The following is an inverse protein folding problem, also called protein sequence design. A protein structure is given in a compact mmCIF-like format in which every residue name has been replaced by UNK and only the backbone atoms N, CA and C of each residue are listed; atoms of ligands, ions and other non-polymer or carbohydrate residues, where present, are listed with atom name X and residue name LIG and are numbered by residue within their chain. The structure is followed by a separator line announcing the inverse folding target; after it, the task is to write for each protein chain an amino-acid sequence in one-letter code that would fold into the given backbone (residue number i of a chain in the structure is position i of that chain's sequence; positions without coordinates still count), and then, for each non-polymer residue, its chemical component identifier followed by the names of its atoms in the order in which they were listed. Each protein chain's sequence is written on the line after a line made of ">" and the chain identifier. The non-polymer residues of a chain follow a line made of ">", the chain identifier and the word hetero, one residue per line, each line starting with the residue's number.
data_IF_505624048111
#
_entry.id   IF_505624048111
#
_cell.length_a   1.000
_cell.length_b   1.000
_cell.length_c   1.000
_cell.angle_alpha   90.00
_cell.angle_beta   90.00
_cell.angle_gamma   90.00
#
_symmetry.space_group_name_H-M   'P 1'
#
loop_
_entity.id
_entity.type
_entity.pdbx_description
1 polymer ?
#
# COMPACT_ATOMS: atom_id res chain seq x y z
N UNK A 1 68.00 -14.48 -8.47
CA UNK A 1 68.08 -13.47 -7.15
C UNK A 1 66.70 -12.10 -7.16
N UNK A 2 66.56 -12.11 -6.59
CA UNK A 2 65.32 -11.07 -5.98
C UNK A 2 64.20 -11.07 -5.74
N UNK A 3 63.44 -11.69 -5.29
CA UNK A 3 61.74 -11.23 -5.31
C UNK A 3 61.31 -10.11 -5.04
N UNK A 4 60.35 -9.46 -5.59
CA UNK A 4 59.71 -8.24 -5.36
C UNK A 4 58.18 -8.52 -5.25
N UNK A 5 57.63 -8.94 -4.17
CA UNK A 5 56.08 -8.92 -3.39
C UNK A 5 56.25 -7.26 -3.17
N UNK A 6 55.36 -6.87 -3.51
CA UNK A 6 54.51 -5.42 -3.28
C UNK A 6 53.11 -5.41 -3.22
N UNK A 7 52.16 -5.34 -1.96
CA UNK A 7 51.54 -5.61 -1.41
C UNK A 7 49.77 -5.44 -1.81
N UNK A 8 48.64 -6.35 -1.53
CA UNK A 8 47.58 -6.75 -1.73
C UNK A 8 46.55 -5.53 -0.63
N UNK A 9 47.04 -4.17 -1.14
CA UNK A 9 46.44 -3.04 0.13
C UNK A 9 45.92 -2.00 -0.91
N UNK A 10 44.75 -2.13 -1.75
CA UNK A 10 44.07 -1.10 -2.58
C UNK A 10 42.76 -1.69 -3.02
N UNK A 11 41.86 -2.27 -2.16
CA UNK A 11 40.43 -2.39 -1.76
C UNK A 11 39.62 -1.19 -1.84
N UNK A 12 40.20 -0.39 -2.72
CA UNK A 12 39.15 0.76 -2.92
C UNK A 12 37.49 0.87 -3.20
N UNK A 13 37.43 0.36 -1.99
CA UNK A 13 35.70 0.35 -1.00
C UNK A 13 35.11 1.72 -1.77
N UNK A 14 34.64 1.86 -3.25
CA UNK A 14 33.35 2.72 -3.29
C UNK A 14 31.96 2.00 -3.13
N UNK A 15 31.64 2.22 -1.23
CA UNK A 15 30.51 2.17 -1.28
C UNK A 15 29.97 3.12 -1.77
N UNK A 16 28.97 2.97 -2.92
CA UNK A 16 28.26 4.40 -3.11
C UNK A 16 26.84 4.32 -2.04
N UNK A 17 27.04 5.57 -0.97
CA UNK A 17 26.03 5.51 -0.38
C UNK A 17 24.82 6.04 -1.28
N UNK A 18 23.80 4.67 -1.48
CA UNK A 18 22.45 5.47 -1.96
C UNK A 18 21.86 6.02 -0.57
N UNK A 19 22.09 7.77 -0.84
CA UNK A 19 21.14 8.52 -0.20
C UNK A 19 19.80 8.08 -0.52
N UNK A 20 19.65 7.27 0.27
CA UNK A 20 17.65 7.26 0.43
C UNK A 20 17.05 8.48 0.78
N UNK A 21 16.42 9.19 -0.14
CA UNK A 21 15.78 10.49 -0.14
C UNK A 21 14.70 9.97 1.16
N UNK A 22 15.02 10.31 2.29
CA UNK A 22 13.83 10.78 3.38
C UNK A 22 12.72 11.41 3.49
N UNK A 23 11.78 11.05 2.71
CA UNK A 23 10.30 11.24 2.25
C UNK A 23 9.67 12.04 3.34
N UNK A 24 9.03 13.31 3.61
CA UNK A 24 8.73 13.93 4.61
C UNK A 24 6.97 13.15 4.92
N UNK A 25 6.62 13.11 5.99
CA UNK A 25 5.43 12.48 6.46
C UNK A 25 4.80 13.17 7.52
N UNK A 26 3.31 13.21 7.85
CA UNK A 26 2.88 13.85 8.72
C UNK A 26 1.65 12.23 9.87
N UNK A 27 2.18 12.58 10.76
CA UNK A 27 1.34 11.26 11.77
C UNK A 27 0.19 11.85 12.03
N UNK A 28 -0.99 11.04 11.81
CA UNK A 28 -2.64 11.41 11.84
C UNK A 28 -3.01 10.93 12.78
N UNK A 29 -2.34 10.38 14.28
CA UNK A 29 -3.04 10.51 15.65
C UNK A 29 -1.94 10.23 16.58
N UNK A 30 -2.08 10.47 18.18
CA UNK A 30 -0.87 10.04 18.99
C UNK A 30 -0.67 8.67 18.30
N UNK A 31 0.61 8.12 18.45
CA UNK A 31 0.82 6.61 18.59
C UNK A 31 2.46 6.63 19.20
N UNK A 32 3.13 5.53 19.61
CA UNK A 32 4.28 4.86 19.93
C UNK A 32 5.45 4.46 18.67
N UNK A 33 6.62 5.24 18.75
CA UNK A 33 7.71 4.59 18.42
C UNK A 33 8.01 3.42 19.07
N UNK A 34 8.45 2.45 18.04
CA UNK A 34 8.91 1.17 18.60
C UNK A 34 10.17 0.87 17.67
N UNK A 35 10.77 -0.21 18.64
CA UNK A 35 12.23 -0.54 18.46
C UNK A 35 12.53 -1.50 17.20
N UNK A 36 11.53 -2.23 16.59
CA UNK A 36 11.60 -3.04 15.51
C UNK A 36 10.07 -3.05 14.77
N UNK A 37 9.64 -3.35 13.66
CA UNK A 37 8.20 -3.49 13.19
C UNK A 37 7.48 -4.38 13.59
N UNK A 38 7.50 -4.19 14.60
CA UNK A 38 6.27 -5.44 15.41
C UNK A 38 5.58 -4.83 17.06
N UNK A 39 4.73 -4.86 16.98
CA UNK A 39 3.29 -4.34 17.90
C UNK A 39 3.63 -4.61 19.51
N UNK A 40 4.48 -6.12 19.51
CA UNK A 40 5.07 -6.71 20.48
C UNK A 40 6.25 -6.31 21.00
N UNK A 41 6.75 -5.25 20.32
CA UNK A 41 8.47 -4.41 20.47
C UNK A 41 8.57 -3.54 21.34
N UNK A 42 9.54 -3.12 22.01
CA UNK A 42 9.69 -2.05 23.25
C UNK A 42 9.61 -0.51 22.77
N UNK A 43 8.66 -0.02 23.18
CA UNK A 43 8.27 1.21 22.97
C UNK A 43 9.82 2.31 23.13
N UNK A 44 10.54 2.74 21.98
CA UNK A 44 11.30 3.75 22.02
C UNK A 44 10.90 5.06 22.08
N UNK A 45 9.38 5.80 22.16
CA UNK A 45 8.79 6.72 22.40
C UNK A 45 7.73 6.74 22.25
N UNK A 46 6.95 8.13 21.88
CA UNK A 46 5.67 8.59 21.65
C UNK A 46 6.02 9.78 20.43
N UNK A 47 5.03 9.61 19.43
CA UNK A 47 4.98 10.73 18.82
C UNK A 47 3.27 11.13 18.68
N UNK A 48 3.30 12.70 18.64
CA UNK A 48 2.15 13.51 18.50
C UNK A 48 1.41 13.13 17.13
N UNK A 49 0.07 13.47 16.87
CA UNK A 49 -0.37 13.62 15.93
C UNK A 49 -0.26 14.75 14.97
N UNK A 50 -0.09 14.90 14.19
CA UNK A 50 0.66 16.37 13.26
C UNK A 50 2.17 16.57 13.28
N UNK A 51 2.51 15.35 14.03
CA UNK A 51 3.93 15.73 13.79
C UNK A 51 4.67 15.51 12.50
N UNK A 52 5.58 16.27 11.70
CA UNK A 52 6.58 16.08 10.70
C UNK A 52 7.45 14.89 11.19
N UNK A 53 7.71 14.09 10.49
CA UNK A 53 8.56 12.74 10.24
C UNK A 53 9.36 12.86 9.31
N UNK A 54 10.46 12.39 9.22
CA UNK A 54 10.84 11.55 8.06
C UNK A 54 11.34 10.46 7.85
N UNK A 55 10.06 10.18 6.97
CA UNK A 55 10.32 8.34 6.55
C UNK A 55 11.51 8.47 5.81
N UNK A 56 12.33 6.91 6.56
CA UNK A 56 13.31 6.70 6.24
C UNK A 56 13.41 5.02 5.59
N UNK A 57 12.77 3.82 5.81
CA UNK A 57 12.36 2.56 5.58
C UNK A 57 10.48 1.92 5.48
N UNK A 58 10.79 1.20 4.50
CA UNK A 58 9.15 0.95 5.02
C UNK A 58 9.56 -0.73 4.88
N UNK A 59 9.16 -1.21 5.89
CA UNK A 59 8.82 -2.99 5.66
C UNK A 59 7.52 -3.50 6.32
N UNK A 60 6.77 -3.84 5.34
CA UNK A 60 5.39 -4.32 5.61
C UNK A 60 4.35 -3.18 5.65
N UNK A 61 3.93 -3.54 7.45
CA UNK A 61 2.65 -2.82 7.42
C UNK A 61 3.53 -1.60 8.87
N UNK A 62 4.68 -1.14 8.85
CA UNK A 62 5.57 -0.51 9.15
C UNK A 62 6.43 0.53 8.23
N UNK A 63 6.79 1.95 9.06
CA UNK A 63 7.40 2.95 8.42
C UNK A 63 8.45 2.86 9.71
N UNK A 64 9.89 3.10 9.23
CA UNK A 64 10.91 3.24 10.21
C UNK A 64 11.12 5.14 9.80
N UNK A 65 10.82 5.43 10.84
CA UNK A 65 10.38 7.10 10.96
C UNK A 65 11.69 7.80 11.75
N UNK A 66 12.28 8.80 11.28
CA UNK A 66 12.68 10.23 12.80
C UNK A 66 12.08 11.23 12.71
N UNK A 67 11.99 11.24 13.96
CA UNK A 67 11.09 12.70 14.29
C UNK A 67 12.36 13.36 15.37
N UNK A 68 12.98 14.60 14.78
CA UNK A 68 14.12 15.43 15.42
C UNK A 68 15.25 14.82 15.63
N UNK A 69 15.52 13.76 16.80
CA UNK A 69 16.51 12.97 17.67
C UNK A 69 16.20 11.36 17.59
N UNK A 70 14.73 11.42 17.78
CA UNK A 70 14.24 9.59 17.58
C UNK A 70 14.17 8.94 16.30
N UNK A 71 14.95 7.76 16.59
CA UNK A 71 14.29 7.21 14.98
C UNK A 71 13.57 5.96 15.28
N UNK A 72 12.50 5.50 15.00
CA UNK A 72 11.97 4.17 15.41
C UNK A 72 10.87 3.82 14.53
N UNK A 73 10.08 2.77 14.73
CA UNK A 73 9.06 2.02 13.79
C UNK A 73 7.68 2.72 14.49
N UNK A 74 6.90 2.75 13.32
CA UNK A 74 5.28 3.13 13.81
C UNK A 74 4.57 2.64 12.62
N UNK A 75 3.24 2.50 12.69
CA UNK A 75 2.26 1.87 11.75
C UNK A 75 2.62 3.04 10.60
N UNK A 76 2.17 2.25 9.45
CA UNK A 76 1.92 2.44 7.87
C UNK A 76 1.06 3.66 7.92
N UNK A 77 -0.15 2.94 8.78
CA UNK A 77 -1.84 3.72 8.43
C UNK A 77 -1.39 4.51 9.58
N UNK A 78 -0.18 4.81 10.00
CA UNK A 78 -0.01 6.46 11.68
C UNK A 78 0.08 7.24 10.70
N UNK A 79 0.67 7.17 9.54
CA UNK A 79 1.42 8.79 8.63
C UNK A 79 1.05 8.29 7.50
N UNK A 80 0.87 9.92 6.85
CA UNK A 80 0.42 10.23 5.56
C UNK A 80 2.31 10.52 4.89
N UNK A 81 2.44 10.17 4.25
CA UNK A 81 3.63 10.43 2.88
C UNK A 81 3.51 11.57 2.68
N UNK A 82 4.07 12.20 2.63
CA UNK A 82 4.47 13.48 1.46
C UNK A 82 4.18 14.73 2.43
N UNK A 83 4.50 15.63 1.82
CA UNK A 83 4.55 17.10 2.32
C UNK A 83 3.30 17.67 2.70
N UNK A 84 2.47 17.07 3.44
CA UNK A 84 0.97 17.18 3.56
C UNK A 84 0.54 17.58 4.64
N UNK A 85 0.94 18.46 5.58
CA UNK A 85 0.80 18.35 7.11
C UNK A 85 -1.49 18.72 6.81
N UNK A 86 -1.65 18.92 7.99
CA UNK A 86 -3.36 19.07 7.54
C UNK A 86 -3.78 20.26 7.15
N UNK A 87 -4.42 20.41 5.72
CA UNK A 87 -4.94 20.87 4.68
C UNK A 87 -4.65 20.11 3.54
N UNK A 88 -5.52 19.76 3.13
CA UNK A 88 -5.44 18.80 1.99
C UNK A 88 -5.17 19.40 0.45
N UNK A 89 -4.28 18.80 -0.35
CA UNK A 89 -4.01 19.28 -1.92
C UNK A 89 -2.99 19.98 -1.97
N UNK A 90 -1.54 19.31 -1.87
CA UNK A 90 -0.89 20.23 -3.28
C UNK A 90 -1.31 20.42 -4.39
N UNK A 91 -1.85 21.60 -5.02
CA UNK A 91 -1.72 21.85 -6.07
C UNK A 91 -1.42 21.41 -7.72
N UNK A 92 -0.25 20.49 -6.93
CA UNK A 92 0.67 19.75 -8.15
C UNK A 92 -0.08 17.95 -8.04
N UNK A 93 -0.85 17.71 -6.61
CA UNK A 93 -0.59 16.28 -6.65
C UNK A 93 -1.68 15.49 -7.44
N UNK A 94 -3.16 16.42 -7.67
CA UNK A 94 -4.14 16.62 -8.48
C UNK A 94 -3.89 16.60 -9.97
N UNK A 95 -3.13 17.23 -10.35
CA UNK A 95 -2.30 17.26 -11.71
C UNK A 95 -1.99 15.88 -12.46
N UNK A 96 -0.99 15.09 -11.73
CA UNK A 96 -0.87 13.34 -11.41
C UNK A 96 -1.96 12.49 -11.41
N UNK A 97 -3.31 12.84 -11.11
CA UNK A 97 -4.01 11.92 -10.55
C UNK A 97 -5.00 11.91 -11.93
N UNK A 98 -5.16 12.81 -12.14
CA UNK A 98 -6.51 13.13 -13.35
C UNK A 98 -5.69 12.50 -14.88
N UNK A 99 -4.40 12.74 -15.35
CA UNK A 99 -3.44 12.31 -16.58
C UNK A 99 -2.73 10.95 -16.68
N UNK A 100 -2.82 10.24 -15.01
CA UNK A 100 -2.14 8.95 -15.33
C UNK A 100 -3.41 8.08 -15.50
N UNK A 101 -3.39 7.89 -16.98
CA UNK A 101 -3.69 6.13 -16.97
C UNK A 101 -3.51 5.08 -16.35
N UNK A 102 -5.02 4.78 -16.12
CA UNK A 102 -4.74 4.06 -14.64
C UNK A 102 -3.80 2.55 -15.75
N UNK A 103 -2.86 2.26 -15.25
CA UNK A 103 -1.63 1.21 -15.09
C UNK A 103 -2.72 0.19 -14.90
N UNK A 104 -2.83 -0.84 -15.04
CA UNK A 104 -3.60 -2.24 -14.10
C UNK A 104 -2.27 -2.96 -13.54
N UNK A 105 -1.05 -2.72 -14.46
CA UNK A 105 0.26 -3.40 -13.70
C UNK A 105 0.82 -3.01 -12.87
N UNK A 106 0.55 -1.80 -12.45
CA UNK A 106 0.92 -0.53 -11.49
C UNK A 106 0.61 -1.26 -9.77
N UNK A 107 1.10 -2.40 -8.79
CA UNK A 107 0.92 -2.30 -7.97
C UNK A 107 0.90 -0.95 -6.96
N UNK A 108 -0.29 -0.42 -6.55
CA UNK A 108 -0.52 0.11 -5.59
C UNK A 108 -0.84 -0.38 -4.44
N UNK A 109 0.43 -0.31 -3.25
CA UNK A 109 0.64 -0.61 -2.11
C UNK A 109 -0.55 -0.28 -1.34
N UNK A 110 -1.92 -0.90 -1.62
CA UNK A 110 -3.02 -0.80 -0.63
C UNK A 110 -2.63 -1.06 0.85
N UNK A 111 -3.00 -0.06 2.00
CA UNK A 111 -2.74 -0.32 3.61
C UNK A 111 -3.44 -0.95 3.78
N UNK A 112 -3.63 -2.54 3.07
CA UNK A 112 -4.95 -3.51 3.49
C UNK A 112 -4.89 -4.94 3.17
N UNK A 113 -3.36 -5.58 2.83
CA UNK A 113 -3.01 -6.45 2.36
C UNK A 113 -2.64 -7.29 4.18
N UNK A 114 -3.35 -7.93 4.94
CA UNK A 114 -3.36 -8.71 6.05
C UNK A 114 -2.37 -9.94 5.65
N UNK A 115 -1.13 -9.74 6.11
CA UNK A 115 -0.15 -10.63 5.65
C UNK A 115 0.94 -10.59 4.73
N UNK A 116 0.18 -10.01 3.75
CA UNK A 116 1.51 -9.74 2.78
C UNK A 116 2.14 -8.12 2.39
N UNK A 117 3.46 -8.12 1.89
CA UNK A 117 4.14 -7.16 2.19
C UNK A 117 5.07 -6.83 0.44
N UNK A 118 5.42 -5.53 0.22
CA UNK A 118 5.61 -5.08 -1.27
C UNK A 118 6.58 -5.92 -1.94
N UNK A 119 7.52 -6.61 -1.22
CA UNK A 119 8.53 -7.72 -1.45
C UNK A 119 7.95 -9.18 -1.78
N UNK A 120 6.93 -9.63 -0.95
CA UNK A 120 5.98 -10.84 -1.32
C UNK A 120 5.26 -10.82 -2.22
N UNK A 121 4.70 -9.49 -2.65
CA UNK A 121 3.77 -9.19 -3.67
C UNK A 121 4.91 -9.11 -5.21
N UNK A 122 5.91 -8.62 -5.05
CA UNK A 122 7.02 -8.61 -6.18
C UNK A 122 7.17 -10.14 -6.81
N UNK A 123 7.08 -10.74 -5.74
CA UNK A 123 7.56 -12.35 -5.81
C UNK A 123 6.47 -13.37 -6.22
N UNK A 124 5.50 -12.71 -6.06
CA UNK A 124 4.12 -13.13 -6.74
C UNK A 124 3.99 -13.84 -7.81
N UNK A 125 3.35 -15.14 -8.09
CA UNK A 125 3.67 -16.33 -9.18
C UNK A 125 1.81 -16.80 -9.56
N UNK A 126 1.69 -17.09 -10.22
CA UNK A 126 0.59 -17.68 -10.50
C UNK A 126 0.56 -19.32 -10.01
N UNK A 127 -0.31 -19.81 -9.16
CA UNK A 127 -0.10 -21.38 -8.50
C UNK A 127 -1.72 -21.74 -8.49
N UNK A 128 -1.48 -22.84 -9.98
CA UNK A 128 -2.75 -23.13 -10.38
C UNK A 128 -3.20 -24.28 -9.18
N UNK A 129 -2.76 -24.98 -8.21
CA UNK A 129 -2.55 -25.72 -7.45
C UNK A 129 -3.40 -25.01 -6.14
N UNK A 130 -2.89 -24.27 -6.10
CA UNK A 130 -3.55 -23.27 -5.10
C UNK A 130 -5.12 -22.45 -5.58
N UNK A 131 -5.44 -22.55 -7.01
CA UNK A 131 -6.46 -22.07 -7.23
C UNK A 131 -7.17 -23.34 -7.43
N UNK A 132 -6.70 -24.35 -7.95
CA UNK A 132 -7.71 -25.48 -7.80
C UNK A 132 -8.18 -25.80 -6.40
N UNK A 133 -7.39 -25.76 -5.32
CA UNK A 133 -7.86 -26.01 -3.79
C UNK A 133 -9.08 -24.84 -3.39
N UNK A 134 -8.63 -23.85 -3.86
CA UNK A 134 -9.53 -22.68 -3.46
C UNK A 134 -10.85 -23.09 -4.19
N UNK A 135 -10.98 -23.65 -5.56
CA UNK A 135 -12.39 -24.28 -6.40
C UNK A 135 -12.88 -25.05 -5.74
N UNK A 136 -12.51 -25.88 -4.39
CA UNK A 136 -13.17 -26.58 -3.78
C UNK A 136 -13.56 -26.14 -2.28
N UNK A 137 -13.39 -25.15 -2.37
CA UNK A 137 -13.80 -24.25 -0.98
C UNK A 137 -15.36 -23.34 -1.57
N UNK A 138 -15.60 -23.40 -3.14
CA UNK A 138 -16.59 -23.05 -3.76
C UNK A 138 -18.26 -23.44 -3.10
N UNK A 139 -19.07 -22.77 -2.35
CA UNK A 139 -20.53 -23.03 -2.26
C UNK A 139 -21.08 -23.29 -3.24
N UNK A 140 -22.13 -24.62 -3.75
CA UNK A 140 -22.50 -24.78 -4.55
C UNK A 140 -23.81 -24.34 -4.44
N UNK A 141 -24.49 -24.15 -5.93
CA UNK A 141 -26.15 -23.79 -5.25
C UNK A 141 -26.86 -24.74 -4.81
N UNK A 142 -26.29 -25.28 -4.55
CA UNK A 142 -27.52 -26.48 -3.95
C UNK A 142 -27.52 -26.05 -2.38
N UNK A 143 -25.74 -26.06 -2.16
CA UNK A 143 -25.65 -25.58 -0.69
C UNK A 143 -26.26 -24.27 -0.05
N UNK A 144 -25.75 -23.05 -0.92
CA UNK A 144 -26.69 -21.95 -1.16
C UNK A 144 -28.41 -22.00 -0.71
N UNK A 145 -28.77 -22.56 -1.51
CA UNK A 145 -30.23 -22.87 -1.66
C UNK A 145 -30.13 -23.31 0.14
N UNK A 146 -29.99 -24.74 0.74
CA UNK A 146 -30.56 -25.14 1.83
C UNK A 146 -29.93 -24.45 2.90
N UNK A 147 -28.99 -24.02 3.16
CA UNK A 147 -28.64 -22.63 3.81
C UNK A 147 -29.62 -20.91 3.70
N UNK A 148 -29.91 -20.60 2.87
CA UNK A 148 -31.43 -19.91 2.67
C UNK A 148 -32.57 -20.53 3.42
N UNK A 149 -32.59 -22.00 3.10
CA UNK A 149 -33.81 -21.99 3.86
C UNK A 149 -33.86 -22.21 4.81
N UNK A 150 -32.87 -23.29 5.45
CA UNK A 150 -32.44 -22.91 6.78
C UNK A 150 -32.85 -21.80 7.74
N UNK A 151 -32.06 -20.53 7.11
CA UNK A 151 -31.99 -19.34 7.26
C UNK A 151 -33.81 -18.80 7.35
N UNK A 152 -34.87 -19.09 6.82
CA UNK A 152 -36.02 -18.15 6.35
C UNK A 152 -36.27 -17.64 5.34
N UNK A 153 -34.72 -17.53 4.20
CA UNK A 153 -34.66 -16.85 3.28
C UNK A 153 -35.63 -17.48 2.05
N UNK A 154 -36.76 -16.61 1.30
CA UNK A 154 -37.25 -17.26 0.55
C UNK A 154 -36.73 -16.27 -1.15
N UNK A 155 -37.43 -16.77 -1.85
CA UNK A 155 -37.05 -16.46 -3.47
C UNK A 155 -37.56 -15.24 -3.70
N UNK A 156 -37.18 -13.91 -3.87
CA UNK A 156 -37.76 -12.82 -4.52
C UNK A 156 -37.76 -12.78 -6.12
N UNK A 157 -38.74 -12.81 -6.92
CA UNK A 157 -38.43 -12.23 -7.83
C UNK A 157 -38.58 -10.57 -8.41
N UNK A 158 -36.93 -10.13 -8.59
CA UNK A 158 -37.36 -8.87 -8.90
C UNK A 158 -37.36 -8.64 -10.28
N UNK A 159 -37.92 -7.70 -10.74
CA UNK A 159 -38.10 -7.20 -12.16
C UNK A 159 -37.13 -7.06 -12.43
N UNK A 160 -36.65 -7.24 -14.06
CA UNK A 160 -35.26 -6.53 -14.58
C UNK A 160 -35.09 -5.71 -14.64
N UNK A 161 -33.87 -4.53 -14.26
CA UNK A 161 -33.99 -2.70 -14.22
C UNK A 161 -34.23 -2.57 -15.81
N UNK A 162 -34.85 -1.65 -16.17
CA UNK A 162 -35.03 -0.90 -17.20
C UNK A 162 -33.76 -1.20 -18.30
N UNK A 163 -33.75 -1.40 -19.58
CA UNK A 163 -31.92 -0.86 -20.24
C UNK A 163 -31.91 0.33 -19.72
N UNK A 164 -30.86 1.10 -19.93
CA UNK A 164 -30.24 1.66 -19.69
C UNK A 164 -30.83 2.66 -20.97
N UNK A 165 -31.51 3.97 -21.06
CA UNK A 165 -31.34 4.47 -22.16
C UNK A 165 -30.44 5.31 -22.96
N UNK A 166 -29.78 5.35 -23.92
CA UNK A 166 -29.14 6.21 -24.28
C UNK A 166 -29.56 7.86 -23.91
N UNK A 167 -28.30 8.63 -23.62
CA UNK A 167 -28.96 9.96 -22.76
C UNK A 167 -28.60 10.99 -24.06
N UNK A 168 -29.47 11.25 -24.86
CA UNK A 168 -29.84 11.82 -25.93
C UNK A 168 -28.78 13.48 -25.97
N UNK A 169 -27.94 13.20 -26.29
CA UNK A 169 -26.91 14.38 -26.31
C UNK A 169 -27.94 15.78 -26.84
N UNK A 170 -28.27 16.24 -25.88
CA UNK A 170 -29.08 17.78 -26.50
C UNK A 170 -27.92 18.85 -26.49
N UNK A 171 -27.08 18.32 -27.74
CA UNK A 171 -26.80 19.70 -28.25
C UNK A 171 -26.57 20.69 -28.62
N UNK A 172 -26.63 21.58 -27.93
CA UNK A 172 -27.21 22.83 -28.38
C UNK A 172 -26.80 23.91 -29.48
N UNK A 173 -25.73 23.07 -30.45
CA UNK A 173 -25.03 23.81 -31.33
C UNK A 173 -25.46 22.82 -32.79
N UNK A 174 -26.79 22.53 -32.99
CA UNK A 174 -26.82 22.19 -34.27
C UNK A 174 -28.24 23.02 -34.91
N UNK A 175 -27.92 24.22 -34.34
CA UNK A 175 -28.61 25.48 -35.44
C UNK A 175 -27.48 26.64 -35.57
N UNK A 176 -26.80 26.39 -36.97
CA UNK A 176 -25.83 27.63 -36.92
C UNK A 176 -25.25 27.32 -38.42
#
# INVERSE_FOLDING_TARGET
>A
MKKFLIPAAALMLCVSAASAWAASGTVLRNDKLYSQPSATSTATGNVAKGASVNILAKQGGWLRVSSGKTTGWIRLLSVRAGAGGIGGAGLGDVVGAATTRSDPSRVVAVAGLRGLNDEDLKQAKFNGDELARLDNWEATTAQARSFAGQSGLAAVNVPGLPEPKPQQASSPWENN
#
